data_IF_608528041184
#
_entry.id   IF_608528041184
#
_cell.length_a   1.000
_cell.length_b   1.000
_cell.length_c   1.000
_cell.angle_alpha   90.00
_cell.angle_beta   90.00
_cell.angle_gamma   90.00
#
_symmetry.space_group_name_H-M   'P 1'
#
loop_
_entity.id
_entity.type
_entity.pdbx_description
1 polymer ?
#
# COMPACT_ATOMS: atom_id res chain seq x y z
N UNK A 1 8.34 55.62 -39.74
CA UNK A 1 7.45 54.51 -39.39
C UNK A 1 8.02 52.93 -38.74
N UNK A 2 7.07 52.84 -37.94
CA UNK A 2 7.15 51.73 -37.35
C UNK A 2 6.70 51.34 -36.13
N UNK A 3 5.57 51.69 -35.14
CA UNK A 3 5.28 51.83 -33.75
C UNK A 3 5.29 50.23 -33.40
N UNK A 4 5.33 49.56 -32.07
CA UNK A 4 5.16 48.52 -31.54
C UNK A 4 3.99 48.14 -31.33
N UNK A 5 3.32 46.91 -32.42
CA UNK A 5 1.73 46.62 -32.16
C UNK A 5 1.58 45.75 -30.93
N UNK A 6 0.60 46.04 -30.64
CA UNK A 6 -0.26 45.75 -28.73
C UNK A 6 -0.87 44.27 -29.35
N UNK A 7 -0.31 43.36 -29.19
CA UNK A 7 -0.88 42.02 -29.07
C UNK A 7 -2.10 42.11 -27.88
N UNK A 8 -3.89 42.01 -28.22
CA UNK A 8 -4.83 41.79 -27.20
C UNK A 8 -4.91 40.42 -26.62
N UNK A 9 -5.00 40.35 -25.23
CA UNK A 9 -4.90 39.28 -25.20
C UNK A 9 -6.84 38.99 -25.33
N UNK A 10 -7.07 37.91 -25.49
CA UNK A 10 -8.23 37.98 -25.16
C UNK A 10 -8.57 36.72 -23.87
N UNK A 11 -9.79 37.55 -23.23
CA UNK A 11 -10.11 36.92 -22.60
C UNK A 11 -11.34 35.86 -22.37
N UNK A 12 -10.89 34.43 -22.12
CA UNK A 12 -12.02 33.50 -21.94
C UNK A 12 -12.59 33.34 -21.35
N UNK A 13 -14.13 34.31 -20.86
CA UNK A 13 -15.24 34.06 -20.28
C UNK A 13 -15.67 32.84 -19.97
N UNK A 14 -16.32 32.39 -18.73
CA UNK A 14 -16.69 30.91 -18.47
C UNK A 14 -18.15 30.42 -19.38
N UNK A 15 -18.59 29.09 -19.49
CA UNK A 15 -19.65 29.22 -19.83
C UNK A 15 -20.90 29.08 -19.31
N UNK A 16 -21.79 28.78 -19.60
CA UNK A 16 -23.52 29.20 -19.45
C UNK A 16 -24.19 28.18 -18.48
N UNK A 17 -24.82 28.83 -17.86
CA UNK A 17 -25.43 27.43 -17.03
C UNK A 17 -26.46 26.46 -17.37
N UNK A 18 -26.00 25.43 -17.66
CA UNK A 18 -27.15 24.18 -18.04
C UNK A 18 -28.26 23.89 -17.54
N UNK A 19 -29.65 24.50 -18.40
CA UNK A 19 -30.66 23.93 -17.60
C UNK A 19 -31.19 22.56 -16.60
N UNK A 20 -31.65 21.95 -15.72
CA UNK A 20 -32.28 21.55 -15.11
C UNK A 20 -33.46 20.54 -15.76
N UNK A 21 -33.94 20.01 -15.76
CA UNK A 21 -35.10 19.11 -16.51
C UNK A 21 -35.80 18.74 -15.03
N UNK A 22 -37.05 18.76 -14.88
CA UNK A 22 -37.13 18.12 -13.47
C UNK A 22 -37.47 16.66 -13.37
N UNK A 23 -37.59 15.91 -12.85
CA UNK A 23 -37.86 14.69 -12.41
C UNK A 23 -39.45 14.38 -12.13
N UNK A 24 -40.21 13.65 -12.73
CA UNK A 24 -41.70 13.40 -12.26
C UNK A 24 -42.02 12.31 -11.73
N UNK A 25 -42.18 11.99 -10.55
CA UNK A 25 -42.69 10.71 -10.44
C UNK A 25 -44.10 10.47 -10.40
N UNK A 26 -44.69 9.23 -10.67
CA UNK A 26 -46.18 8.67 -9.63
C UNK A 26 -45.77 7.48 -8.76
N UNK A 27 -46.98 8.23 -7.61
CA UNK A 27 -47.04 7.65 -6.43
C UNK A 27 -48.44 6.33 -7.07
N UNK A 28 -48.23 5.45 -6.43
CA UNK A 28 -49.58 4.09 -6.43
C UNK A 28 -49.41 3.60 -5.73
N UNK A 29 -50.37 3.72 -4.71
CA UNK A 29 -50.45 2.51 -3.72
C UNK A 29 -51.94 1.84 -3.59
N UNK A 30 -51.73 0.47 -2.63
CA UNK A 30 -52.72 -0.62 -2.80
C UNK A 30 -53.59 -1.46 -3.62
N UNK A 31 -53.31 -2.76 -3.14
CA UNK A 31 -54.59 -3.95 -2.86
C UNK A 31 -53.91 -4.88 -2.52
N UNK A 32 -54.34 -5.32 -0.97
CA UNK A 32 -54.25 -6.59 -0.80
C UNK A 32 -55.61 -7.11 -1.53
N UNK A 33 -55.59 -8.50 -1.98
CA UNK A 33 -56.42 -9.65 -2.00
C UNK A 33 -56.08 -10.62 -1.06
N UNK A 34 -56.03 -11.14 -0.36
CA UNK A 34 -56.23 -12.87 0.27
C UNK A 34 -57.40 -13.43 -0.86
N UNK A 35 -56.93 -14.56 -0.70
CA UNK A 35 -57.57 -15.92 -1.20
C UNK A 35 -56.76 -17.17 -0.43
N UNK A 36 -57.75 -17.74 0.05
CA UNK A 36 -58.09 -18.75 0.92
C UNK A 36 -57.61 -20.49 -0.02
N UNK A 37 -57.03 -21.11 0.51
CA UNK A 37 -57.30 -23.46 0.40
C UNK A 37 -56.69 -23.16 -0.78
N UNK A 38 -56.46 -24.47 -1.11
CA UNK A 38 -56.50 -25.68 -0.43
C UNK A 38 -54.71 -26.48 -0.12
N UNK A 39 -54.92 -27.49 1.00
CA UNK A 39 -54.44 -28.30 1.29
C UNK A 39 -54.48 -30.16 0.04
N UNK A 40 -53.32 -30.36 -0.08
CA UNK A 40 -53.33 -31.92 -0.02
C UNK A 40 -51.49 -31.98 -0.10
N UNK A 41 -51.16 -32.67 0.87
CA UNK A 41 -50.59 -34.20 1.18
C UNK A 41 -49.65 -34.81 0.39
N UNK A 42 -48.65 -35.44 0.67
CA UNK A 42 -47.57 -35.63 1.42
C UNK A 42 -47.00 -36.45 1.10
N UNK A 43 -45.80 -36.31 0.80
CA UNK A 43 -44.33 -37.28 1.13
C UNK A 43 -43.40 -37.10 1.46
N UNK A 44 -42.87 -37.07 2.70
CA UNK A 44 -41.69 -37.31 3.28
C UNK A 44 -40.48 -36.38 3.10
N UNK A 45 -40.52 -35.15 3.14
CA UNK A 45 -39.42 -34.42 3.97
C UNK A 45 -38.23 -34.95 4.47
N UNK A 46 -37.25 -35.46 3.95
CA UNK A 46 -35.69 -35.10 4.63
C UNK A 46 -36.19 -33.65 5.45
N UNK A 47 -35.80 -33.66 7.02
CA UNK A 47 -36.21 -32.03 7.63
C UNK A 47 -35.35 -30.82 6.76
N UNK A 48 -35.56 -29.94 6.52
CA UNK A 48 -34.41 -28.77 6.21
C UNK A 48 -33.59 -28.27 7.06
N UNK A 49 -33.71 -28.28 7.92
CA UNK A 49 -32.90 -28.08 9.51
C UNK A 49 -31.87 -28.90 9.22
N UNK A 50 -31.79 -29.84 8.90
CA UNK A 50 -30.03 -31.01 8.47
C UNK A 50 -29.68 -30.38 7.09
N UNK A 51 -29.97 -29.54 6.33
CA UNK A 51 -29.26 -29.26 4.99
C UNK A 51 -29.18 -27.69 5.31
N UNK A 52 -29.73 -27.10 6.59
CA UNK A 52 -28.90 -25.68 6.84
C UNK A 52 -28.03 -25.95 7.89
N UNK A 53 -27.22 -27.00 7.91
CA UNK A 53 -25.99 -27.26 9.38
C UNK A 53 -24.91 -27.35 8.64
N UNK A 54 -24.58 -27.29 6.97
CA UNK A 54 -23.09 -27.56 6.60
C UNK A 54 -23.20 -26.75 5.65
N UNK A 55 -23.37 -25.12 5.79
CA UNK A 55 -22.27 -23.84 5.42
C UNK A 55 -21.64 -23.84 6.12
N UNK A 56 -20.75 -24.58 6.34
CA UNK A 56 -19.06 -24.08 7.46
C UNK A 56 -19.14 -22.88 6.63
N UNK A 57 -19.14 -21.60 7.41
CA UNK A 57 -18.67 -20.43 6.57
C UNK A 57 -16.83 -20.65 6.65
N UNK A 58 -16.57 -20.67 4.89
CA UNK A 58 -15.55 -20.93 4.54
C UNK A 58 -14.88 -19.65 4.95
N UNK A 59 -13.58 -20.43 6.00
CA UNK A 59 -12.58 -19.05 7.06
C UNK A 59 -12.43 -17.97 5.98
N UNK A 60 -12.85 -16.54 5.84
CA UNK A 60 -11.85 -15.49 5.04
C UNK A 60 -10.81 -15.31 5.28
N UNK A 61 -9.91 -15.69 4.74
CA UNK A 61 -8.61 -15.61 4.96
C UNK A 61 -7.83 -14.47 4.08
N UNK A 62 -6.60 -13.69 4.20
CA UNK A 62 -6.13 -12.61 3.70
C UNK A 62 -4.88 -13.27 3.52
N UNK A 63 -3.92 -13.41 2.63
CA UNK A 63 -2.70 -13.34 2.15
C UNK A 63 -2.13 -12.39 1.82
N UNK A 64 -1.26 -11.77 2.96
CA UNK A 64 -0.85 -10.69 2.41
C UNK A 64 0.80 -10.31 2.57
N UNK A 65 1.30 -9.72 1.34
CA UNK A 65 2.67 -10.11 1.08
C UNK A 65 3.47 -8.57 0.63
N UNK A 66 4.71 -8.56 1.35
CA UNK A 66 5.51 -7.84 0.81
C UNK A 66 5.63 -8.04 -0.74
N UNK A 67 6.52 -7.63 -1.40
CA UNK A 67 7.28 -7.40 -2.89
C UNK A 67 8.47 -7.78 -2.64
N UNK A 68 9.18 -6.78 -2.35
CA UNK A 68 10.64 -6.50 -2.81
C UNK A 68 11.39 -7.82 -1.95
N UNK A 69 11.99 -8.93 -2.94
CA UNK A 69 12.86 -9.99 -2.16
C UNK A 69 11.81 -11.18 -1.28
N UNK A 70 10.38 -10.62 -1.23
CA UNK A 70 9.16 -11.43 -0.24
C UNK A 70 8.36 -12.07 -2.02
N UNK A 71 8.19 -11.43 -3.09
CA UNK A 71 7.89 -11.73 -4.55
C UNK A 71 8.52 -11.69 -5.62
N UNK A 72 9.55 -10.65 -5.15
CA UNK A 72 10.04 -10.66 -6.72
C UNK A 72 11.48 -10.45 -5.93
N UNK A 73 13.14 -10.91 -6.78
CA UNK A 73 13.87 -10.12 -7.04
C UNK A 73 14.35 -8.74 -6.24
N UNK A 74 14.63 -7.85 -5.46
CA UNK A 74 14.51 -6.81 -5.21
C UNK A 74 14.62 -5.43 -6.24
N UNK A 75 13.79 -4.54 -6.58
CA UNK A 75 13.24 -4.09 -7.41
C UNK A 75 13.62 -4.67 -9.22
N UNK A 76 12.95 -6.21 -9.06
CA UNK A 76 12.70 -6.98 -9.89
C UNK A 76 11.31 -7.06 -10.54
N UNK A 77 10.89 -7.56 -11.92
CA UNK A 77 10.14 -8.18 -12.24
C UNK A 77 9.79 -9.44 -11.26
N UNK A 78 8.54 -10.07 -11.14
CA UNK A 78 8.04 -11.25 -10.68
C UNK A 78 8.21 -11.98 -11.41
N UNK A 79 9.15 -13.49 -11.12
CA UNK A 79 8.74 -14.47 -12.40
C UNK A 79 7.86 -15.17 -12.54
N UNK A 80 7.63 -15.85 -13.79
CA UNK A 80 6.23 -15.88 -14.12
C UNK A 80 5.50 -17.46 -13.31
N UNK A 81 6.71 -18.57 -12.66
CA UNK A 81 6.36 -19.50 -11.72
C UNK A 81 5.69 -18.91 -10.37
N UNK A 82 5.98 -18.09 -9.72
CA UNK A 82 5.52 -16.77 -8.64
C UNK A 82 3.78 -16.50 -9.21
N UNK A 83 4.23 -16.07 -10.25
CA UNK A 83 2.93 -15.10 -10.45
C UNK A 83 1.81 -16.21 -10.88
N UNK A 84 2.16 -17.02 -11.71
CA UNK A 84 1.14 -18.08 -11.97
C UNK A 84 0.64 -18.85 -10.60
N UNK A 85 1.68 -19.01 -9.36
CA UNK A 85 1.03 -19.77 -7.70
C UNK A 85 0.29 -18.92 -7.24
N UNK A 86 1.07 -17.12 -7.22
CA UNK A 86 -0.12 -16.49 -6.51
C UNK A 86 -1.51 -16.63 -7.16
N UNK A 87 -1.61 -16.43 -9.15
CA UNK A 87 -3.44 -16.95 -8.95
C UNK A 87 -3.96 -18.69 -8.72
N UNK A 88 -2.94 -19.47 -8.35
CA UNK A 88 -3.27 -20.66 -7.87
C UNK A 88 -3.88 -20.40 -6.88
N UNK A 89 -3.10 -19.80 -6.06
CA UNK A 89 -3.53 -19.34 -4.42
C UNK A 89 -4.74 -18.45 -4.35
N UNK A 90 -4.95 -17.94 -4.95
CA UNK A 90 -5.99 -16.86 -4.93
C UNK A 90 -7.64 -17.72 -4.89
N UNK A 91 -7.49 -18.54 -5.75
CA UNK A 91 -8.61 -19.54 -5.84
C UNK A 91 -8.82 -20.41 -4.45
N UNK A 92 -7.90 -20.10 -3.35
CA UNK A 92 -8.31 -20.41 -2.08
C UNK A 92 -8.17 -19.46 -0.95
N UNK A 93 -7.35 -18.32 -1.12
CA UNK A 93 -7.80 -17.55 0.20
C UNK A 93 -7.70 -15.87 -1.01
N UNK A 94 -8.12 -14.85 -0.44
CA UNK A 94 -7.75 -13.80 -0.33
C UNK A 94 -6.63 -13.63 -0.89
N UNK A 95 -5.63 -12.71 -1.58
CA UNK A 95 -4.20 -12.07 -2.10
C UNK A 95 -4.51 -10.20 -1.96
N UNK A 96 -3.16 -10.04 -1.17
CA UNK A 96 -2.91 -8.61 -1.18
C UNK A 96 -1.31 -8.46 -1.37
N UNK A 97 -0.96 -7.19 -1.82
CA UNK A 97 0.60 -6.50 -1.43
C UNK A 97 0.10 -5.47 -0.92
N UNK A 98 1.98 -5.67 0.09
CA UNK A 98 1.82 -3.83 0.92
C UNK A 98 3.40 -3.81 0.48
N UNK A 99 3.52 -2.50 -0.14
CA UNK A 99 4.72 -1.89 -0.20
C UNK A 99 5.37 -0.65 -0.18
N UNK A 100 6.08 -0.01 0.37
CA UNK A 100 7.00 0.88 0.87
C UNK A 100 6.97 2.23 -0.46
N UNK A 101 6.97 1.25 -1.73
CA UNK A 101 7.21 1.97 -3.34
C UNK A 101 5.76 2.34 -3.45
N UNK A 102 6.10 3.40 -4.05
CA UNK A 102 4.65 4.09 -5.14
C UNK A 102 4.03 3.02 -6.10
N UNK A 103 2.45 2.99 -6.51
CA UNK A 103 1.92 2.40 -6.90
C UNK A 103 2.64 1.53 -8.76
N UNK A 104 2.83 2.68 -9.10
CA UNK A 104 3.86 2.45 -10.06
C UNK A 104 4.94 1.67 -10.29
N UNK A 105 5.74 1.24 -9.34
CA UNK A 105 6.73 0.66 -9.33
C UNK A 105 6.38 -0.62 -8.77
N UNK A 106 5.19 -1.02 -7.80
CA UNK A 106 4.90 -2.01 -7.59
C UNK A 106 3.98 -3.22 -8.65
N UNK A 107 3.27 -1.84 -9.64
CA UNK A 107 2.84 -2.29 -10.59
C UNK A 107 3.85 -2.64 -12.05
N UNK A 108 4.69 -2.25 -12.53
CA UNK A 108 5.76 -2.71 -13.16
C UNK A 108 6.40 -3.92 -12.66
N UNK A 109 6.68 -4.47 -11.46
CA UNK A 109 7.09 -5.29 -10.86
C UNK A 109 6.47 -7.03 -10.71
N UNK A 110 4.85 -6.27 -10.71
CA UNK A 110 4.09 -7.14 -10.88
C UNK A 110 3.23 -7.92 -11.83
N UNK A 111 3.50 -6.95 -12.59
CA UNK A 111 2.56 -6.87 -14.12
C UNK A 111 2.90 -5.93 -15.18
N UNK A 112 2.20 -6.11 -16.27
CA UNK A 112 2.17 -4.75 -17.19
C UNK A 112 1.09 -3.79 -16.80
N UNK A 113 1.63 -2.70 -17.21
CA UNK A 113 0.42 -1.57 -16.88
C UNK A 113 -0.46 -1.64 -15.42
N UNK A 114 -1.52 -1.69 -15.64
CA UNK A 114 -2.29 -1.96 -14.03
C UNK A 114 -2.34 -3.02 -13.71
N UNK A 115 -2.07 -3.96 -14.64
CA UNK A 115 -2.60 -5.96 -14.23
C UNK A 115 -2.91 -5.84 -13.03
N UNK A 116 -1.38 -5.54 -12.08
CA UNK A 116 -1.36 -6.20 -10.36
C UNK A 116 -2.36 -5.57 -9.78
N UNK A 117 -4.04 -4.62 -10.22
CA UNK A 117 -4.93 -4.92 -9.69
C UNK A 117 -5.90 -5.33 -9.81
N UNK A 118 -6.04 -6.41 -10.82
CA UNK A 118 -6.30 -6.90 -11.12
C UNK A 118 -6.03 -8.28 -10.62
N UNK A 119 -5.00 -8.77 -10.48
CA UNK A 119 -4.26 -9.97 -10.14
C UNK A 119 -4.49 -10.41 -8.34
N UNK A 120 -4.40 -9.10 -7.81
CA UNK A 120 -4.54 -9.42 -6.23
C UNK A 120 -5.97 -8.32 -6.29
N UNK A 121 -6.37 -9.16 -4.88
CA UNK A 121 -8.10 -8.41 -4.36
C UNK A 121 -7.06 -7.12 -3.88
N UNK A 122 -6.30 -6.97 -2.94
CA UNK A 122 -5.89 -5.87 -2.29
C UNK A 122 -4.41 -4.90 -2.68
N UNK A 123 -4.06 -4.32 -3.11
CA UNK A 123 -2.85 -3.66 -3.26
C UNK A 123 -2.32 -2.39 -2.73
N UNK A 124 -1.47 -2.57 -1.51
CA UNK A 124 -1.29 -1.45 -0.59
C UNK A 124 0.10 -0.49 -1.10
N UNK A 125 -0.20 0.29 -1.80
CA UNK A 125 1.58 1.27 -2.16
C UNK A 125 1.54 2.22 -0.97
N UNK A 126 2.80 2.48 -0.96
CA UNK A 126 3.08 3.26 0.33
C UNK A 126 2.48 3.63 1.20
N UNK A 127 2.43 1.69 2.14
CA UNK A 127 2.14 1.12 3.59
C UNK A 127 1.29 1.08 3.44
N UNK A 128 -0.08 1.36 2.04
CA UNK A 128 -1.24 0.92 2.22
C UNK A 128 -1.62 2.94 2.31
N UNK A 129 -1.05 3.60 2.09
CA UNK A 129 -1.95 5.27 2.20
C UNK A 129 -2.03 5.15 0.84
N UNK A 130 -1.63 4.26 -0.27
CA UNK A 130 -2.83 4.63 -0.99
C UNK A 130 -2.73 3.02 -1.57
N UNK A 131 -4.36 2.70 -1.67
CA UNK A 131 -5.04 1.84 -1.65
C UNK A 131 -6.01 1.08 -2.62
N UNK A 132 -5.93 0.09 -3.61
CA UNK A 132 -6.62 -0.72 -4.43
C UNK A 132 -7.33 -1.70 -3.84
N UNK A 133 -8.89 -1.77 -4.10
CA UNK A 133 -9.45 -2.81 -3.50
C UNK A 133 -10.76 -3.49 -5.09
N UNK A 134 -9.89 -4.65 -5.60
CA UNK A 134 -10.90 -5.34 -6.59
C UNK A 134 -10.71 -4.53 -7.71
N UNK A 135 -9.79 -4.07 -8.26
CA UNK A 135 -9.37 -3.23 -9.24
C UNK A 135 -9.48 -1.94 -9.01
N UNK A 136 -10.21 -1.54 -8.12
CA UNK A 136 -10.84 0.24 -7.86
C UNK A 136 -9.88 0.88 -6.68
N UNK A 137 -9.25 2.15 -6.99
CA UNK A 137 -8.71 3.17 -5.83
C UNK A 137 -10.05 3.53 -4.77
N UNK A 138 -9.59 2.84 -3.94
CA UNK A 138 -10.36 3.33 -2.36
C UNK A 138 -9.81 4.57 -1.16
N UNK A 139 -9.05 4.69 -1.19
CA UNK A 139 -7.83 5.58 -0.43
C UNK A 139 -6.61 6.24 -1.20
N UNK A 140 -6.95 7.34 -0.71
CA UNK A 140 -5.33 7.48 -1.20
C UNK A 140 -4.80 9.22 0.55
N UNK A 141 -4.42 8.99 0.82
CA UNK A 141 -4.05 9.73 1.93
C UNK A 141 -2.81 10.83 1.71
N UNK A 142 -2.96 11.71 2.32
CA UNK A 142 -1.70 12.73 1.94
C UNK A 142 -1.01 13.01 3.65
N UNK A 143 0.04 13.04 3.77
CA UNK A 143 0.79 13.31 4.96
C UNK A 143 -0.06 14.32 5.59
N UNK A 144 0.10 15.51 4.96
CA UNK A 144 -0.31 16.83 5.22
C UNK A 144 -1.18 17.28 5.35
N UNK A 145 -2.15 16.20 5.52
CA UNK A 145 -3.78 16.36 5.82
C UNK A 145 -3.57 15.84 7.44
N UNK A 146 -2.85 14.96 7.60
CA UNK A 146 -2.74 14.16 8.39
C UNK A 146 -1.41 14.81 9.61
N UNK A 147 -0.69 15.67 9.43
CA UNK A 147 0.24 16.16 10.26
C UNK A 147 0.00 17.64 10.73
N UNK A 148 -0.83 18.24 9.47
CA UNK A 148 -0.67 19.76 8.99
C UNK A 148 0.12 20.35 8.63
N UNK A 149 0.33 21.63 7.79
CA UNK A 149 1.10 22.35 6.95
C UNK A 149 2.09 22.96 8.19
N UNK A 150 1.65 23.26 9.56
CA UNK A 150 2.74 23.98 10.30
C UNK A 150 3.77 23.17 10.50
N UNK A 151 4.09 21.53 10.77
CA UNK A 151 3.83 21.02 11.54
C UNK A 151 5.49 20.08 10.11
N UNK A 152 4.88 20.10 9.03
CA UNK A 152 5.55 19.82 7.93
C UNK A 152 6.10 20.66 7.15
N UNK A 153 5.78 21.97 7.70
CA UNK A 153 6.71 22.99 6.90
C UNK A 153 8.06 23.05 7.80
N UNK A 154 7.42 23.00 8.83
CA UNK A 154 8.66 23.26 10.00
C UNK A 154 9.71 21.87 10.01
N UNK A 155 9.32 20.95 9.89
CA UNK A 155 10.11 19.48 9.62
C UNK A 155 10.92 19.50 8.30
N UNK A 156 10.27 20.43 6.90
CA UNK A 156 10.34 20.22 5.72
C UNK A 156 11.85 21.96 6.15
N UNK A 157 11.83 22.74 6.57
CA UNK A 157 12.55 23.88 6.81
C UNK A 157 14.00 23.30 7.60
N UNK A 158 14.05 22.70 8.72
CA UNK A 158 14.73 22.37 9.50
C UNK A 158 15.14 20.99 8.98
N UNK A 159 15.02 20.05 7.42
CA UNK A 159 15.55 19.21 6.95
C UNK A 159 16.49 20.16 5.82
N UNK A 160 15.99 21.14 5.43
CA UNK A 160 16.94 21.98 4.64
C UNK A 160 17.67 22.50 5.17
N UNK A 161 17.79 23.18 6.51
CA UNK A 161 18.79 23.70 6.82
C UNK A 161 20.14 23.37 7.43
N UNK A 162 19.58 21.95 7.79
CA UNK A 162 20.40 21.04 8.46
C UNK A 162 21.36 20.45 7.14
N UNK A 163 20.67 20.04 6.07
CA UNK A 163 21.16 19.90 4.99
C UNK A 163 22.14 20.89 4.09
N UNK A 164 21.80 21.95 4.54
CA UNK A 164 22.65 23.21 3.87
C UNK A 164 23.95 23.15 4.42
N UNK A 165 24.32 23.29 5.76
CA UNK A 165 25.21 23.00 6.63
C UNK A 165 26.34 21.71 6.50
N UNK A 166 25.95 20.25 5.87
CA UNK A 166 26.52 19.19 5.30
C UNK A 166 27.67 19.54 3.82
N UNK A 167 28.66 19.49 4.22
CA UNK A 167 29.45 19.40 3.34
C UNK A 167 30.20 17.87 2.76
N UNK A 168 29.51 17.64 1.53
CA UNK A 168 29.78 16.25 0.94
C UNK A 168 30.72 16.39 -0.25
N UNK A 169 31.26 15.03 -0.42
CA UNK A 169 32.30 15.53 -2.21
C UNK A 169 31.36 15.68 -3.24
N UNK A 170 30.11 15.12 -3.15
CA UNK A 170 28.83 15.72 -4.52
C UNK A 170 27.68 16.38 -3.39
N UNK A 171 26.53 17.21 -4.11
CA UNK A 171 25.44 17.08 -4.20
C UNK A 171 24.63 17.28 -5.74
N UNK A 172 24.18 17.05 -6.07
CA UNK A 172 22.46 16.44 -6.96
C UNK A 172 21.51 17.51 -6.84
N UNK A 173 20.69 16.97 -6.70
CA UNK A 173 19.25 17.80 -6.62
C UNK A 173 18.01 16.48 -6.04
N UNK A 174 16.83 17.05 -5.82
CA UNK A 174 15.66 16.25 -4.79
C UNK A 174 16.13 15.86 -3.59
N UNK A 175 16.58 16.91 -2.62
CA UNK A 175 17.19 16.30 -1.70
C UNK A 175 15.83 16.17 -0.66
N UNK A 176 14.44 16.36 -0.69
CA UNK A 176 13.35 16.32 -0.17
C UNK A 176 12.55 15.72 -1.24
N UNK A 177 12.27 14.59 -0.98
CA UNK A 177 10.82 13.98 -2.22
C UNK A 177 9.56 13.81 -1.34
N UNK A 178 8.48 14.30 -1.83
CA UNK A 178 7.28 14.24 -1.40
C UNK A 178 6.13 13.16 -1.78
N UNK A 179 6.37 12.27 -0.60
CA UNK A 179 5.27 11.73 -1.32
C UNK A 179 4.21 11.64 -0.49
N UNK A 180 3.06 10.47 -1.03
CA UNK A 180 1.46 10.48 0.10
C UNK A 180 2.20 10.56 1.41
N UNK A 181 2.58 9.01 1.46
CA UNK A 181 2.70 8.66 3.29
C UNK A 181 3.71 9.12 3.86
N UNK A 182 4.80 10.05 3.28
CA UNK A 182 5.84 10.38 3.52
C UNK A 182 7.08 11.74 2.66
N UNK A 183 7.89 11.60 4.03
CA UNK A 183 9.18 12.68 3.04
C UNK A 183 10.22 11.99 2.81
N UNK A 184 10.89 11.42 1.87
CA UNK A 184 12.36 10.93 1.29
C UNK A 184 13.17 11.63 1.66
N UNK A 185 14.32 11.88 2.58
CA UNK A 185 15.00 12.98 2.65
C UNK A 185 16.68 12.43 2.39
N UNK A 186 16.89 12.80 1.48
CA UNK A 186 18.55 12.30 0.96
C UNK A 186 19.64 13.46 0.70
N UNK A 187 20.42 13.61 1.85
CA UNK A 187 21.97 14.52 1.79
C UNK A 187 22.54 14.58 0.40
N UNK A 188 22.64 13.72 0.03
CA UNK A 188 23.51 14.03 -2.20
C UNK A 188 22.17 14.25 -2.68
N UNK A 189 21.33 14.07 -2.64
CA UNK A 189 19.70 13.51 -3.16
C UNK A 189 19.92 13.33 -4.21
N UNK A 190 18.40 12.50 -4.60
CA UNK A 190 18.21 11.38 -5.25
C UNK A 190 18.38 11.66 -7.13
N UNK A 191 18.79 12.79 -7.17
CA UNK A 191 19.16 12.95 -8.42
C UNK A 191 20.82 12.20 -8.95
N UNK A 192 21.74 11.70 -8.00
CA UNK A 192 22.66 11.31 -8.24
C UNK A 192 22.86 9.85 -9.30
N UNK A 193 23.96 9.72 -9.72
CA UNK A 193 24.14 8.38 -10.25
C UNK A 193 24.57 6.87 -9.68
N UNK A 194 24.34 5.99 -9.97
CA UNK A 194 24.84 4.80 -8.87
C UNK A 194 25.82 4.68 -8.47
N UNK A 195 27.05 5.40 -9.54
CA UNK A 195 28.30 4.84 -8.40
C UNK A 195 28.73 6.54 -7.66
N UNK A 196 27.66 7.81 -7.74
CA UNK A 196 27.27 8.33 -6.63
C UNK A 196 26.49 7.96 -5.29
N UNK A 197 25.77 6.78 -5.82
CA UNK A 197 25.27 6.15 -4.52
C UNK A 197 26.40 5.60 -3.48
N UNK A 198 27.42 4.72 -4.61
CA UNK A 198 28.09 3.93 -3.61
C UNK A 198 28.93 4.55 -2.86
N UNK A 199 29.50 5.57 -3.41
CA UNK A 199 30.33 6.64 -2.77
C UNK A 199 29.78 7.63 -1.54
N UNK A 200 28.34 7.69 -1.53
CA UNK A 200 27.85 8.47 -0.17
C UNK A 200 27.57 7.24 0.74
N UNK A 201 27.47 6.48 0.15
CA UNK A 201 26.93 5.17 1.28
C UNK A 201 28.22 4.90 2.21
N UNK A 202 29.17 4.45 1.39
CA UNK A 202 30.67 4.48 2.00
C UNK A 202 31.04 5.56 2.95
N UNK A 203 30.60 7.10 2.31
CA UNK A 203 30.97 7.57 3.58
C UNK A 203 29.89 8.28 4.33
N UNK A 204 28.65 7.78 4.20
CA UNK A 204 27.70 7.31 5.30
C UNK A 204 28.36 6.51 6.26
N UNK A 205 28.22 5.22 5.88
CA UNK A 205 28.58 4.27 7.15
C UNK A 205 30.16 4.66 7.92
N UNK A 206 30.96 5.85 7.57
CA UNK A 206 32.00 6.18 7.99
C UNK A 206 31.71 7.00 8.49
N UNK A 207 30.85 8.29 8.70
CA UNK A 207 31.08 9.77 9.07
C UNK A 207 29.66 9.58 9.49
N UNK A 208 28.48 8.65 9.71
CA UNK A 208 27.07 8.36 10.09
C UNK A 208 26.18 9.30 9.93
N UNK A 209 26.32 9.73 8.40
CA UNK A 209 25.76 10.87 8.19
C UNK A 209 24.23 11.21 8.76
N UNK A 210 23.49 10.24 7.84
CA UNK A 210 22.08 9.70 8.08
C UNK A 210 21.63 9.75 9.42
N UNK A 211 22.67 8.89 9.99
CA UNK A 211 22.03 8.87 11.64
C UNK A 211 21.74 10.04 12.58
N UNK A 212 23.13 10.43 12.24
CA UNK A 212 23.32 12.15 12.95
C UNK A 212 21.98 12.84 12.54
N UNK A 213 21.70 12.86 11.16
CA UNK A 213 20.71 13.83 10.91
C UNK A 213 19.16 12.98 11.42
N UNK A 214 18.84 11.89 11.30
CA UNK A 214 18.00 11.48 12.25
C UNK A 214 17.93 11.64 13.33
N UNK A 215 18.82 11.60 14.14
CA UNK A 215 18.94 11.88 16.05
C UNK A 215 18.86 13.00 15.90
N UNK A 216 18.95 14.09 15.31
CA UNK A 216 18.66 15.44 15.08
C UNK A 216 17.17 15.77 14.89
N UNK A 217 16.59 15.11 14.11
CA UNK A 217 15.28 15.25 13.64
C UNK A 217 14.21 14.31 15.18
N UNK A 218 15.06 13.42 15.47
CA UNK A 218 14.11 13.01 16.58
C UNK A 218 14.15 13.47 17.77
N UNK A 219 15.55 14.92 18.16
CA UNK A 219 14.99 15.14 19.16
C UNK A 219 14.38 16.64 18.85
N UNK A 220 14.07 17.35 17.56
CA UNK A 220 13.40 18.25 17.41
C UNK A 220 12.43 17.94 17.36
N UNK A 221 11.84 16.72 16.84
CA UNK A 221 10.62 16.50 16.37
C UNK A 221 10.05 15.75 17.28
N UNK A 222 10.53 15.63 18.92
CA UNK A 222 10.10 14.29 19.96
C UNK A 222 8.86 14.88 19.98
N UNK A 223 7.93 13.95 20.44
CA UNK A 223 6.56 13.61 20.89
C UNK A 223 5.74 14.18 19.75
N UNK A 224 5.86 14.17 18.60
CA UNK A 224 5.17 15.17 17.36
C UNK A 224 4.57 14.22 16.88
N UNK A 225 4.60 12.59 16.73
CA UNK A 225 4.22 11.28 16.37
C UNK A 225 5.19 11.36 14.18
N UNK A 226 6.23 11.33 14.63
CA UNK A 226 7.33 11.28 13.52
C UNK A 226 7.67 10.05 13.70
N UNK A 227 8.24 8.81 12.82
CA UNK A 227 9.17 7.97 12.87
C UNK A 227 9.88 8.38 11.06
N UNK A 228 11.36 7.14 11.56
CA UNK A 228 12.10 7.42 11.16
C UNK A 228 12.59 6.12 10.10
N UNK A 229 12.59 5.72 9.18
CA UNK A 229 13.24 4.84 8.85
C UNK A 229 14.60 4.92 7.79
N UNK A 230 15.51 4.29 7.55
CA UNK A 230 16.51 4.18 6.98
C UNK A 230 16.01 3.53 5.33
N UNK A 231 16.03 4.68 4.58
CA UNK A 231 15.66 4.44 2.94
C UNK A 231 16.83 3.78 2.23
N UNK A 232 17.47 2.76 1.59
CA UNK A 232 18.42 2.39 1.29
C UNK A 232 19.36 2.90 1.43
N UNK A 233 20.31 3.12 -0.29
CA UNK A 233 21.87 3.60 0.33
C UNK A 233 21.73 5.05 0.27
N UNK A 234 21.11 5.94 0.60
CA UNK A 234 21.50 7.22 0.27
C UNK A 234 20.53 7.95 0.83
N UNK A 235 19.33 7.62 1.88
CA UNK A 235 18.04 8.68 1.95
C UNK A 235 17.36 7.50 3.71
N UNK A 236 16.61 8.72 3.88
CA UNK A 236 16.25 8.07 5.20
C UNK A 236 14.39 8.96 4.73
N UNK A 237 13.60 7.58 5.21
CA UNK A 237 12.19 8.19 4.93
C UNK A 237 11.23 9.00 5.89
N UNK A 238 10.84 9.91 6.57
CA UNK A 238 10.46 10.82 7.94
C UNK A 238 8.50 10.45 7.21
N UNK A 239 7.30 9.28 8.13
CA UNK A 239 6.34 9.62 7.67
C UNK A 239 6.02 9.82 9.52
N UNK A 240 4.35 9.88 9.91
CA UNK A 240 3.83 9.84 10.97
C UNK A 240 3.62 8.34 11.60
N UNK A 241 3.49 8.64 12.41
CA UNK A 241 3.80 7.20 13.82
C UNK A 241 2.54 6.58 13.16
N UNK A 242 2.63 5.11 12.66
CA UNK A 242 2.18 4.08 12.32
C UNK A 242 1.31 4.06 10.82
N UNK A 243 2.29 4.91 10.26
CA UNK A 243 2.43 4.99 9.01
C UNK A 243 3.69 3.99 8.24
N UNK A 244 3.90 2.68 8.76
CA UNK A 244 4.64 1.58 8.62
C UNK A 244 3.22 0.79 8.45
N UNK A 245 3.74 -0.56 7.75
CA UNK A 245 3.35 -1.04 6.94
C UNK A 245 2.12 -1.81 7.55
N UNK A 246 1.72 -1.22 9.18
CA UNK A 246 0.46 -1.76 9.65
C UNK A 246 -0.57 -0.52 8.96
N UNK A 247 -0.47 0.62 8.92
CA UNK A 247 -1.24 1.20 8.11
C UNK A 247 -2.69 0.22 7.53
N UNK A 248 -1.93 -0.27 6.30
CA UNK A 248 -2.84 -1.33 5.83
C UNK A 248 -3.89 -2.16 6.40
N UNK A 249 -3.50 -2.52 7.87
CA UNK A 249 -3.92 -3.30 8.88
C UNK A 249 -5.60 -2.81 9.05
N UNK A 250 -5.39 -1.02 9.18
CA UNK A 250 -6.63 -0.38 9.91
C UNK A 250 -7.63 -0.81 9.38
N UNK A 251 -7.72 -0.86 7.44
CA UNK A 251 -8.13 -0.61 6.39
C UNK A 251 -9.32 -2.08 6.86
N UNK A 252 -8.40 -2.76 6.92
CA UNK A 252 -8.51 -4.76 6.50
C UNK A 252 -9.56 -5.13 8.09
N UNK A 253 -9.61 -3.76 9.20
CA UNK A 253 -10.11 -3.79 10.62
C UNK A 253 -11.86 -4.45 9.97
N UNK A 254 -12.51 -3.81 9.19
CA UNK A 254 -13.89 -3.36 8.44
C UNK A 254 -14.26 -4.76 7.82
N UNK A 255 -12.77 -5.34 7.28
CA UNK A 255 -13.19 -6.42 5.90
C UNK A 255 -13.80 -7.50 7.04
N UNK A 256 -13.50 -7.70 8.24
CA UNK A 256 -13.66 -9.01 9.25
C UNK A 256 -13.11 -10.31 8.56
N UNK A 257 -11.60 -10.38 8.50
CA UNK A 257 -11.10 -11.62 8.09
C UNK A 257 -11.10 -12.54 9.14
N UNK A 258 -11.00 -13.63 8.95
CA UNK A 258 -11.02 -14.34 10.22
C UNK A 258 -9.29 -14.97 10.73
N UNK A 259 -8.34 -14.57 9.58
CA UNK A 259 -6.74 -15.27 9.86
C UNK A 259 -6.40 -13.81 9.10
N UNK A 260 -5.40 -12.64 9.07
CA UNK A 260 -4.67 -12.51 7.65
C UNK A 260 -3.26 -12.99 8.09
N UNK A 261 -2.74 -13.86 7.27
CA UNK A 261 -1.09 -14.08 6.91
C UNK A 261 -0.51 -12.93 6.41
N UNK A 262 0.61 -12.50 7.24
CA UNK A 262 1.32 -11.86 6.43
C UNK A 262 2.94 -12.29 6.02
N UNK A 263 3.81 -11.97 4.92
CA UNK A 263 4.61 -12.74 4.48
C UNK A 263 5.56 -11.53 4.17
N UNK A 264 6.84 -11.83 4.66
CA UNK A 264 7.45 -10.60 4.49
C UNK A 264 9.77 -11.04 5.00
N UNK A 265 10.28 -10.40 4.25
CA UNK A 265 11.52 -10.94 4.56
C UNK A 265 12.30 -9.70 5.23
N UNK A 266 12.13 -8.93 5.84
CA UNK A 266 12.73 -7.44 6.74
C UNK A 266 11.96 -7.53 7.77
N UNK A 267 11.84 -8.98 8.70
CA UNK A 267 11.10 -9.16 9.69
C UNK A 267 11.63 -9.44 11.40
N UNK A 268 13.13 -8.93 10.93
CA UNK A 268 13.64 -8.79 12.26
C UNK A 268 13.74 -6.84 12.88
N UNK A 269 13.95 -6.94 14.29
CA UNK A 269 13.47 -5.30 14.44
C UNK A 269 14.58 -4.41 13.95
N UNK A 270 14.16 -2.95 13.22
CA UNK A 270 14.74 -2.23 12.44
C UNK A 270 14.52 -2.65 10.59
N UNK A 271 14.27 -3.47 10.57
CA UNK A 271 13.44 -4.13 8.77
C UNK A 271 12.34 -3.38 8.74
N UNK A 272 12.29 -3.40 7.77
CA UNK A 272 10.86 -2.70 7.39
C UNK A 272 9.60 -3.58 7.64
N UNK A 273 9.82 -4.72 7.61
CA UNK A 273 8.06 -5.79 7.82
C UNK A 273 8.33 -6.16 9.38
N UNK A 274 8.75 -5.44 10.22
CA UNK A 274 8.96 -6.14 11.66
C UNK A 274 7.32 -5.48 12.35
N UNK A 275 7.34 -4.51 12.07
CA UNK A 275 6.04 -3.86 12.77
C UNK A 275 5.00 -4.59 12.72
N UNK A 276 4.82 -4.85 11.37
CA UNK A 276 3.42 -5.52 10.42
C UNK A 276 3.37 -7.02 10.67
N UNK A 277 4.86 -7.86 10.93
CA UNK A 277 4.91 -9.04 11.06
C UNK A 277 4.80 -9.32 12.40
N UNK A 278 5.26 -8.43 13.53
CA UNK A 278 4.57 -8.71 15.10
C UNK A 278 3.32 -8.13 15.46
N UNK A 279 2.75 -7.29 14.35
CA UNK A 279 1.60 -6.93 15.08
C UNK A 279 0.27 -7.94 15.32
N UNK A 280 -0.63 -8.22 16.41
CA UNK A 280 -1.26 -9.03 16.86
C UNK A 280 -2.46 -9.40 15.82
N UNK A 281 -2.54 -8.96 14.90
CA UNK A 281 -3.55 -8.67 13.68
C UNK A 281 -3.58 -9.67 12.70
N UNK A 282 -1.74 -10.36 13.04
CA UNK A 282 -1.36 -10.86 11.37
C UNK A 282 -0.52 -11.93 11.98
N UNK A 283 -0.84 -13.05 11.37
CA UNK A 283 -0.13 -14.23 11.34
C UNK A 283 1.39 -14.39 10.86
N UNK A 284 2.58 -13.77 11.06
CA UNK A 284 3.59 -13.50 10.42
C UNK A 284 4.22 -14.86 10.10
N UNK A 285 5.03 -14.44 8.96
CA UNK A 285 5.94 -15.30 7.93
C UNK A 285 7.19 -14.75 7.59
N UNK A 286 8.40 -14.96 8.12
CA UNK A 286 9.63 -14.69 7.89
C UNK A 286 9.89 -15.46 6.64
N UNK A 287 10.44 -14.53 5.43
CA UNK A 287 10.53 -15.42 3.84
C UNK A 287 12.02 -15.02 3.91
N UNK A 288 12.78 -15.98 3.28
CA UNK A 288 14.12 -15.60 2.55
C UNK A 288 14.55 -15.44 1.04
N UNK A 289 12.93 -15.52 0.27
CA UNK A 289 13.08 -15.61 -1.33
C UNK A 289 12.36 -15.44 -1.78
N UNK A 290 11.26 -15.29 -2.88
CA UNK A 290 9.89 -15.76 -3.23
C UNK A 290 9.56 -17.42 -3.69
N UNK A 291 11.19 -17.91 -3.73
CA UNK A 291 10.54 -19.70 -3.94
C UNK A 291 10.17 -19.99 -2.29
N UNK A 292 10.71 -19.37 -1.40
CA UNK A 292 10.39 -19.32 0.16
C UNK A 292 8.96 -18.93 0.32
N UNK A 293 8.50 -18.19 -0.09
CA UNK A 293 7.35 -17.53 -0.22
C UNK A 293 6.29 -18.77 -0.75
N UNK A 294 6.69 -19.51 -1.96
CA UNK A 294 5.79 -20.30 -2.74
C UNK A 294 5.67 -21.72 -1.84
N UNK A 295 6.89 -21.87 -1.45
CA UNK A 295 6.42 -22.84 -0.39
C UNK A 295 6.03 -23.06 1.13
N UNK A 296 6.22 -21.77 1.48
CA UNK A 296 5.58 -21.46 2.71
C UNK A 296 3.77 -21.66 2.12
N UNK A 297 3.10 -21.01 1.44
CA UNK A 297 2.18 -21.06 0.90
C UNK A 297 1.75 -22.51 0.46
N UNK A 298 2.19 -23.20 -0.13
CA UNK A 298 2.06 -25.14 -0.54
C UNK A 298 2.22 -25.45 0.87
N UNK A 299 2.81 -25.46 2.07
CA UNK A 299 2.85 -26.12 3.52
C UNK A 299 1.44 -25.43 3.97
N UNK A 300 1.22 -24.22 3.86
CA UNK A 300 0.05 -23.89 4.93
C UNK A 300 -1.79 -24.32 3.87
N UNK A 301 -1.61 -23.94 2.83
CA UNK A 301 -3.07 -23.89 2.28
C UNK A 301 -2.96 -25.17 1.30
N UNK A 302 -2.17 -25.81 0.94
CA UNK A 302 -1.91 -26.67 -0.60
C UNK A 302 -1.00 -28.19 0.54
N UNK A 303 -1.76 -28.69 2.00
CA UNK A 303 -0.95 -30.12 2.54
C UNK A 303 -1.62 -31.06 1.98
N UNK A 304 -2.48 -31.42 0.98
CA UNK A 304 -2.72 -32.12 0.25
C UNK A 304 -1.34 -32.73 -0.72
N UNK A 305 -0.77 -31.91 -1.54
CA UNK A 305 0.14 -31.92 -2.40
C UNK A 305 1.52 -31.91 -1.93
N UNK A 306 1.76 -31.60 -0.80
CA UNK A 306 2.73 -31.91 -0.21
C UNK A 306 3.27 -33.33 -0.05
N UNK A 307 1.95 -34.03 0.73
CA UNK A 307 2.30 -35.00 0.94
C UNK A 307 2.10 -36.03 0.14
N UNK A 308 2.05 -36.15 -1.35
CA UNK A 308 2.25 -36.80 -2.63
C UNK A 308 3.60 -36.90 -2.94
N UNK A 309 4.71 -36.23 -2.88
CA UNK A 309 5.90 -35.45 -2.85
C UNK A 309 6.97 -36.48 -2.65
#
# INVERSE_FOLDING_TARGET
>A
MGGPSRRSWVAFGPPPPSRLLPASLPTAALSLRRSRRRRRGGREGRSPAAAMAATESRERILCLFDVDGTLTPPRQKIKPEVDEFLQELRTRVLIGVVGGSDYSKIAEQLGEGDEVIDKFDYVFAENGTVQYKNGQLVSKQAIQNHLGEELLQDLINFCLNYMALLKLPKKRGTFIEFRNGMLNISPIGRSCTLEERIEFSELDKKERIREKFVAALQREFAGKGLRFSRGGMISFDVFPEGWDKRYCLDILEDERFDTIHFFGNETSPGGNDYEIYDDPRTVGHSIQSPQDTVRRCQEIFFPETVNES
#
